data_IF_449377446148
#
_entry.id   IF_449377446148
#
_cell.length_a   1.000
_cell.length_b   1.000
_cell.length_c   1.000
_cell.angle_alpha   90.00
_cell.angle_beta   90.00
_cell.angle_gamma   90.00
#
_symmetry.space_group_name_H-M   'P 1'
#
loop_
_entity.id
_entity.type
_entity.pdbx_description
1 polymer ?
#
# COMPACT_ATOMS: atom_id res chain seq x y z
N UNK A 1 -14.17 68.96 26.65
CA UNK A 1 -14.77 68.11 25.13
C UNK A 1 -13.75 67.63 24.84
N UNK A 2 -12.77 68.12 24.31
CA UNK A 2 -11.51 68.37 23.31
C UNK A 2 -10.31 66.77 24.19
N UNK A 3 -10.10 66.87 25.57
CA UNK A 3 -9.67 66.15 26.17
C UNK A 3 -10.10 64.70 26.23
N UNK A 4 -11.58 64.09 26.41
CA UNK A 4 -12.30 62.92 26.16
C UNK A 4 -11.66 62.56 24.88
N UNK A 5 -11.98 63.75 23.51
CA UNK A 5 -11.73 62.96 22.26
C UNK A 5 -10.21 62.68 22.16
N UNK A 6 -9.50 63.07 22.54
CA UNK A 6 -8.33 62.67 22.66
C UNK A 6 -7.60 61.78 22.49
N UNK A 7 -8.57 61.31 24.17
CA UNK A 7 -8.06 59.83 24.97
C UNK A 7 -8.89 58.46 24.10
N UNK A 8 -10.30 59.27 23.57
CA UNK A 8 -11.07 57.93 22.57
C UNK A 8 -10.14 57.57 20.99
N UNK A 9 -9.60 58.62 20.83
CA UNK A 9 -8.77 58.55 19.62
C UNK A 9 -6.85 57.31 19.64
N UNK A 10 -6.38 57.86 21.00
CA UNK A 10 -5.26 57.13 21.65
C UNK A 10 -5.50 56.01 21.69
N UNK A 11 -6.81 55.84 22.18
CA UNK A 11 -7.23 54.41 22.80
C UNK A 11 -7.75 53.29 21.43
N UNK A 12 -8.48 53.62 20.74
CA UNK A 12 -8.60 53.40 19.41
C UNK A 12 -7.42 53.34 18.85
N UNK A 13 -6.37 53.81 18.25
CA UNK A 13 -5.29 53.37 17.40
C UNK A 13 -4.27 52.79 18.46
N UNK A 14 -4.40 52.75 19.42
CA UNK A 14 -3.82 51.30 20.36
C UNK A 14 -4.17 50.57 20.30
N UNK A 15 -5.53 50.17 20.48
CA UNK A 15 -6.37 48.96 20.00
C UNK A 15 -6.32 48.44 18.48
N UNK A 16 -6.17 49.37 17.59
CA UNK A 16 -5.96 48.80 16.10
C UNK A 16 -4.28 48.21 15.65
N UNK A 17 -3.53 49.03 16.37
CA UNK A 17 -1.91 48.71 16.34
C UNK A 17 -1.97 47.64 17.21
N UNK A 18 -2.15 47.33 18.03
CA UNK A 18 -2.83 46.19 18.83
C UNK A 18 -3.11 44.90 17.86
N UNK A 19 -4.38 44.51 17.38
CA UNK A 19 -5.14 43.96 16.26
C UNK A 19 -4.25 44.04 15.56
N UNK A 20 -3.61 44.74 14.94
CA UNK A 20 -2.42 44.64 13.68
C UNK A 20 -1.27 43.87 14.03
N UNK A 21 -1.02 44.06 14.88
CA UNK A 21 0.23 42.94 15.51
C UNK A 21 0.28 42.12 15.89
N UNK A 22 -1.04 41.43 16.50
CA UNK A 22 -1.70 40.33 16.46
C UNK A 22 -1.86 39.57 15.58
N UNK A 23 -2.75 40.19 14.22
CA UNK A 23 -2.87 39.66 13.07
C UNK A 23 -1.88 38.86 12.81
N UNK A 24 -0.44 39.88 12.55
CA UNK A 24 0.93 39.88 11.81
C UNK A 24 1.50 38.67 12.30
N UNK A 25 0.98 38.24 14.15
CA UNK A 25 1.75 37.43 14.98
C UNK A 25 1.03 36.80 14.83
N UNK A 26 -0.31 36.10 14.58
CA UNK A 26 -0.85 35.24 14.47
C UNK A 26 -0.45 33.51 14.18
N UNK A 27 -0.91 33.78 12.68
CA UNK A 27 -0.03 32.79 12.07
C UNK A 27 1.32 31.99 12.39
N UNK A 28 1.98 32.64 12.98
CA UNK A 28 3.12 31.88 13.82
C UNK A 28 2.83 31.22 15.14
N UNK A 29 1.86 31.46 15.88
CA UNK A 29 1.39 31.34 16.82
C UNK A 29 0.53 30.02 16.83
N UNK A 30 -0.30 30.29 15.42
CA UNK A 30 -1.17 29.16 15.57
C UNK A 30 0.34 27.52 15.21
N UNK A 31 0.95 27.87 14.01
CA UNK A 31 1.92 26.92 13.84
C UNK A 31 2.45 26.31 15.01
N UNK A 32 3.03 27.41 16.17
CA UNK A 32 3.83 26.83 16.99
C UNK A 32 2.73 25.77 17.63
N UNK A 33 1.41 26.17 18.07
CA UNK A 33 0.54 25.28 18.71
C UNK A 33 0.30 24.10 18.00
N UNK A 34 -0.04 24.18 16.86
CA UNK A 34 -0.16 22.90 15.77
C UNK A 34 0.63 22.33 15.87
N UNK A 35 2.32 22.45 16.16
CA UNK A 35 3.10 21.66 15.93
C UNK A 35 3.70 21.23 17.49
N UNK A 36 3.06 21.47 18.37
CA UNK A 36 3.08 21.65 20.00
C UNK A 36 1.71 20.01 20.05
N UNK A 37 0.56 20.48 19.62
CA UNK A 37 0.06 19.29 19.54
C UNK A 37 0.35 18.20 19.10
N UNK A 38 0.75 18.00 17.64
CA UNK A 38 1.11 17.23 16.75
C UNK A 38 2.24 16.40 17.89
N UNK A 39 3.34 16.91 18.43
CA UNK A 39 4.24 15.96 19.06
C UNK A 39 4.00 15.59 20.39
N UNK A 40 2.96 16.28 20.93
CA UNK A 40 2.06 15.92 21.70
C UNK A 40 1.31 14.28 21.49
N UNK A 41 0.35 14.41 20.55
CA UNK A 41 -0.01 13.29 19.81
C UNK A 41 0.63 12.00 19.34
N UNK A 42 2.47 12.02 18.95
CA UNK A 42 3.14 10.98 18.59
C UNK A 42 3.32 10.97 19.71
N UNK A 43 3.71 11.63 20.72
CA UNK A 43 4.39 10.83 22.16
C UNK A 43 3.08 9.88 22.82
N UNK A 44 2.22 10.44 22.40
CA UNK A 44 0.93 9.75 23.02
C UNK A 44 0.49 8.34 22.32
N UNK A 45 1.18 8.22 20.77
CA UNK A 45 0.42 7.24 20.04
C UNK A 45 1.50 6.32 19.77
N UNK A 46 2.89 6.36 20.31
CA UNK A 46 3.80 5.52 20.25
C UNK A 46 3.92 4.64 21.22
N UNK A 47 3.19 4.78 22.27
CA UNK A 47 3.46 3.42 23.15
C UNK A 47 1.94 2.32 22.57
N UNK A 48 0.98 3.15 22.15
CA UNK A 48 -0.43 2.45 21.48
C UNK A 48 0.23 1.46 20.37
N UNK A 49 1.06 2.35 19.62
CA UNK A 49 1.46 1.65 18.24
C UNK A 49 2.55 0.60 18.55
N UNK A 50 3.05 0.55 19.49
CA UNK A 50 4.55 -0.15 20.40
C UNK A 50 3.45 -1.89 20.65
N UNK A 51 2.30 -1.29 21.15
CA UNK A 51 1.32 -2.58 22.11
C UNK A 51 0.21 -3.00 21.31
N UNK A 52 -0.21 -2.51 20.09
CA UNK A 52 -1.03 -2.97 19.56
C UNK A 52 -0.66 -3.28 18.14
N UNK A 53 0.54 -2.60 17.10
CA UNK A 53 0.58 -2.79 15.94
C UNK A 53 1.78 -3.17 15.46
N UNK A 54 2.96 -3.08 16.48
CA UNK A 54 4.47 -3.26 16.15
C UNK A 54 4.96 -4.82 15.99
N UNK A 55 4.12 -5.66 16.29
CA UNK A 55 4.00 -7.36 16.28
C UNK A 55 3.89 -7.66 14.24
N UNK A 56 3.08 -6.68 13.90
CA UNK A 56 2.81 -7.12 12.42
C UNK A 56 3.53 -6.08 11.56
N UNK A 57 3.61 -4.57 11.69
CA UNK A 57 3.92 -3.71 10.71
C UNK A 57 5.50 -3.21 11.12
N UNK A 58 6.02 -3.89 12.93
CA UNK A 58 7.28 -3.53 12.70
C UNK A 58 7.64 -2.05 13.60
N UNK A 59 8.20 -1.89 14.34
CA UNK A 59 8.75 -0.78 15.53
C UNK A 59 8.61 0.29 14.93
N UNK A 60 9.17 0.69 13.34
CA UNK A 60 8.61 2.44 13.19
C UNK A 60 7.93 1.91 11.28
N UNK A 61 6.96 1.04 11.72
CA UNK A 61 6.01 0.96 10.30
C UNK A 61 6.52 -0.08 9.34
N UNK A 62 7.94 -0.26 9.56
CA UNK A 62 8.70 -0.96 8.27
C UNK A 62 8.31 -2.72 7.77
N UNK A 63 7.25 -3.05 7.85
CA UNK A 63 6.58 -3.90 8.11
C UNK A 63 7.05 -5.43 8.59
N UNK A 64 7.09 -6.48 6.93
CA UNK A 64 7.32 -8.16 7.37
C UNK A 64 7.67 -8.38 6.44
N UNK A 65 7.54 -9.46 6.27
CA UNK A 65 7.79 -10.53 4.65
C UNK A 65 6.43 -10.83 4.16
N UNK A 66 5.34 -10.45 5.30
CA UNK A 66 3.96 -10.63 4.99
C UNK A 66 2.67 -9.56 5.85
N UNK A 67 3.41 -8.63 5.97
CA UNK A 67 2.42 -7.33 6.19
C UNK A 67 3.62 -6.17 5.31
N UNK A 68 2.58 -5.55 4.32
CA UNK A 68 3.40 -4.33 4.04
C UNK A 68 3.86 -3.57 4.85
N UNK A 69 4.76 -2.24 4.64
CA UNK A 69 5.49 -1.35 5.05
C UNK A 69 4.85 -0.35 5.21
N UNK A 70 3.85 0.27 6.00
CA UNK A 70 3.19 1.34 6.25
C UNK A 70 3.97 2.77 6.44
N UNK A 71 5.16 2.71 6.85
CA UNK A 71 5.96 3.92 6.51
C UNK A 71 6.57 3.92 5.16
N UNK A 72 6.13 3.46 3.97
CA UNK A 72 6.35 3.87 2.78
C UNK A 72 6.33 5.44 2.43
N UNK A 73 7.00 5.43 1.46
CA UNK A 73 6.86 7.41 1.23
C UNK A 73 5.20 6.63 -0.30
N UNK A 74 5.07 5.98 -0.65
CA UNK A 74 3.68 6.00 -1.66
C UNK A 74 2.73 5.58 -1.16
N UNK A 75 2.77 4.86 0.35
CA UNK A 75 1.44 4.93 1.26
C UNK A 75 1.30 5.95 1.86
N UNK A 76 2.11 6.50 2.63
CA UNK A 76 1.90 7.86 3.19
C UNK A 76 1.89 9.23 2.22
N UNK A 77 2.02 9.06 0.75
CA UNK A 77 1.49 10.19 -0.03
C UNK A 77 0.00 9.95 -0.77
N UNK A 78 -0.13 8.83 -0.61
CA UNK A 78 -1.60 8.18 -1.71
C UNK A 78 -2.58 7.93 -0.48
N UNK A 79 -2.42 7.55 0.72
CA UNK A 79 -3.33 7.53 1.53
C UNK A 79 -3.74 8.38 2.63
N UNK A 80 -5.10 8.92 2.56
CA UNK A 80 -5.60 10.30 3.52
C UNK A 80 -5.69 9.37 4.89
N UNK A 81 -5.49 10.49 5.95
CA UNK A 81 -5.50 10.35 7.08
C UNK A 81 -6.72 9.80 8.06
N UNK A 82 -8.03 9.84 7.68
CA UNK A 82 -9.52 9.63 7.41
C UNK A 82 -9.74 8.42 7.14
N UNK A 83 -8.81 7.40 5.91
CA UNK A 83 -8.87 6.48 5.32
C UNK A 83 -7.96 5.69 6.06
N UNK A 84 -6.19 5.55 6.81
CA UNK A 84 -5.80 5.13 8.25
C UNK A 84 -6.34 5.24 9.29
N UNK A 85 -6.96 5.80 9.86
CA UNK A 85 -8.16 5.91 10.68
C UNK A 85 -9.43 4.98 10.71
N UNK A 86 -9.84 4.62 9.68
CA UNK A 86 -10.72 3.88 9.30
C UNK A 86 -10.29 2.40 9.47
N UNK A 87 -9.16 2.13 9.03
CA UNK A 87 -8.72 0.81 8.41
C UNK A 87 -8.36 0.39 10.25
N UNK A 88 -7.75 0.99 10.95
CA UNK A 88 -7.68 0.91 12.24
C UNK A 88 -9.02 0.49 13.35
N UNK A 89 -9.52 1.30 12.63
CA UNK A 89 -11.35 1.42 13.53
C UNK A 89 -11.53 0.11 13.67
N UNK A 90 -11.84 0.07 12.03
CA UNK A 90 -12.70 -1.46 11.44
C UNK A 90 -11.91 -2.64 11.13
N UNK A 91 -10.71 -2.63 11.11
CA UNK A 91 -9.98 -3.44 10.61
C UNK A 91 -9.63 -3.51 9.11
N UNK A 92 -9.52 -4.86 8.23
CA UNK A 92 -9.37 -4.75 6.89
C UNK A 92 -9.97 -5.91 6.81
N UNK A 93 -11.04 -6.06 5.76
CA UNK A 93 -12.04 -7.54 5.89
C UNK A 93 -10.93 -8.62 5.00
N UNK A 94 -10.94 -10.49 5.61
CA UNK A 94 -10.38 -10.98 4.84
C UNK A 94 -8.38 -10.87 4.86
N UNK A 95 -8.56 -9.70 5.74
CA UNK A 95 -7.24 -9.69 5.84
C UNK A 95 -6.71 -10.01 7.89
N UNK A 96 -5.30 -10.50 8.24
CA UNK A 96 -4.96 -10.31 9.57
C UNK A 96 -4.92 -8.97 10.13
N UNK A 97 -5.45 -8.27 9.70
CA UNK A 97 -5.82 -6.61 10.58
C UNK A 97 -7.20 -6.57 10.63
N UNK A 98 -6.95 -7.27 12.13
CA UNK A 98 -8.83 -7.11 13.10
C UNK A 98 -8.90 -5.40 13.38
N UNK A 99 -10.28 -5.11 13.97
CA UNK A 99 -10.60 -3.82 14.44
C UNK A 99 -10.20 -3.77 15.37
N UNK A 100 -9.47 -2.61 15.40
CA UNK A 100 -9.40 -1.94 17.04
C UNK A 100 -10.31 -0.77 17.74
N UNK A 101 -11.21 -0.40 16.78
CA UNK A 101 -12.09 1.01 17.49
C UNK A 101 -12.97 0.18 18.24
N UNK A 102 -13.12 0.90 19.48
CA UNK A 102 -13.91 0.38 20.95
C UNK A 102 -15.44 0.37 19.98
N UNK A 103 -15.91 1.12 19.08
CA UNK A 103 -17.26 0.86 18.00
C UNK A 103 -17.09 -0.27 17.45
N UNK A 104 -15.96 -1.13 17.15
CA UNK A 104 -15.90 -2.34 16.87
C UNK A 104 -16.05 -3.19 17.31
N UNK A 105 -15.92 -3.00 18.96
CA UNK A 105 -15.43 -4.27 19.82
C UNK A 105 -13.62 -4.24 20.09
N UNK A 106 -13.19 -3.34 19.05
CA UNK A 106 -11.63 -3.26 19.62
C UNK A 106 -11.46 -2.26 20.73
N UNK A 107 -10.34 -2.41 21.69
CA UNK A 107 -9.61 -2.15 23.19
C UNK A 107 -9.54 -0.12 22.66
N UNK A 108 -9.22 0.69 21.71
CA UNK A 108 -9.21 2.01 21.27
C UNK A 108 -10.50 3.05 20.95
N UNK A 109 -10.00 3.59 21.69
CA UNK A 109 -11.07 5.09 21.44
C UNK A 109 -11.04 5.56 20.29
N UNK A 110 -11.71 6.77 20.04
CA UNK A 110 -11.28 7.35 18.77
C UNK A 110 -10.17 8.25 18.88
N UNK A 111 -9.97 8.66 20.33
CA UNK A 111 -8.38 10.13 20.26
C UNK A 111 -7.31 8.87 20.19
N UNK A 112 -7.54 7.84 20.81
CA UNK A 112 -6.00 6.70 20.67
C UNK A 112 -5.91 6.42 19.34
N UNK A 113 -7.13 6.27 18.29
CA UNK A 113 -6.78 6.00 17.15
C UNK A 113 -5.88 7.31 16.39
N UNK A 114 -6.73 8.60 16.57
CA UNK A 114 -6.11 9.74 16.15
C UNK A 114 -4.81 9.91 16.05
N UNK A 115 -3.71 9.78 17.72
CA UNK A 115 -2.73 9.51 18.64
C UNK A 115 -1.69 8.38 17.29
N UNK A 116 -2.37 7.56 17.05
CA UNK A 116 -1.80 6.45 16.07
C UNK A 116 -1.32 6.91 14.69
N UNK A 117 -2.95 7.53 13.93
CA UNK A 117 -2.92 8.26 12.59
C UNK A 117 -1.80 9.42 12.89
N UNK A 118 -1.57 9.78 13.88
CA UNK A 118 -0.41 10.78 13.71
C UNK A 118 1.24 10.89 13.96
N UNK A 119 0.74 9.84 14.61
CA UNK A 119 2.42 8.70 14.62
C UNK A 119 2.94 8.25 13.09
N UNK A 120 1.46 7.99 12.69
CA UNK A 120 1.90 7.73 11.08
C UNK A 120 2.57 7.87 10.52
N UNK A 121 1.92 9.47 11.02
CA UNK A 121 2.10 10.68 9.69
C UNK A 121 3.46 11.18 9.76
N UNK A 122 4.22 11.02 11.13
CA UNK A 122 5.42 11.59 11.54
C UNK A 122 6.32 10.57 10.91
N UNK A 123 6.50 9.52 10.31
CA UNK A 123 7.27 9.19 9.30
C UNK A 123 7.55 9.69 8.23
N UNK A 124 6.28 10.48 7.59
CA UNK A 124 6.26 10.98 6.01
C UNK A 124 7.89 11.78 5.33
N UNK A 125 8.12 12.54 6.80
CA UNK A 125 9.21 13.00 6.38
C UNK A 125 10.36 12.77 6.22
N UNK A 126 10.91 11.20 6.91
CA UNK A 126 11.67 10.26 6.70
C UNK A 126 11.29 9.19 6.12
N UNK A 127 10.59 8.82 5.17
CA UNK A 127 9.82 7.60 5.04
C UNK A 127 10.53 7.17 3.87
N UNK A 128 11.18 5.87 4.17
CA UNK A 128 11.74 5.27 2.81
C UNK A 128 10.87 5.06 1.05
N UNK A 129 11.30 5.74 -0.13
CA UNK A 129 10.92 5.81 -1.11
C UNK A 129 11.33 4.01 -1.41
N UNK A 130 10.32 3.27 -0.78
CA UNK A 130 10.11 1.76 -1.65
C UNK A 130 9.51 1.72 -2.43
N UNK A 131 9.90 0.76 -4.04
CA UNK A 131 9.34 0.99 -4.77
C UNK A 131 7.90 0.03 -4.63
N UNK A 132 6.72 0.59 -4.46
CA UNK A 132 5.67 -0.17 -4.18
C UNK A 132 5.34 -0.69 -5.37
N UNK A 133 4.84 -2.05 -5.18
CA UNK A 133 3.99 -2.97 -6.06
C UNK A 133 3.07 -1.94 -6.50
N UNK A 134 3.07 -1.65 -8.30
CA UNK A 134 1.43 -1.11 -8.40
C UNK A 134 0.26 -1.86 -7.66
N UNK A 135 -0.55 -1.20 -6.22
CA UNK A 135 -1.37 -1.89 -5.52
C UNK A 135 -2.89 -2.08 -6.26
N UNK A 136 -3.57 -2.39 -5.26
CA UNK A 136 -5.22 -3.03 -5.94
C UNK A 136 -5.11 -3.55 -7.62
N UNK A 137 -5.54 -5.00 -7.32
CA UNK A 137 -6.42 -5.59 -7.74
C UNK A 137 -6.34 -5.41 -9.27
N UNK A 138 -5.85 -5.24 -10.32
CA UNK A 138 -6.15 -4.80 -11.64
C UNK A 138 -7.01 -5.97 -11.70
N UNK A 139 -8.33 -4.98 -12.66
CA UNK A 139 -9.14 -5.66 -13.23
C UNK A 139 -9.15 -4.57 -14.27
N UNK A 140 -8.67 -6.33 -15.47
CA UNK A 140 -8.56 -5.93 -16.31
C UNK A 140 -10.05 -6.75 -17.13
N UNK A 141 -10.45 -6.32 -18.20
CA UNK A 141 -11.34 -6.72 -18.87
C UNK A 141 -12.65 -7.00 -18.19
N UNK A 142 -12.76 -6.62 -16.65
CA UNK A 142 -13.62 -6.84 -16.43
C UNK A 142 -14.07 -8.29 -15.42
N UNK A 143 -12.33 -8.39 -15.14
CA UNK A 143 -12.15 -9.89 -14.14
C UNK A 143 -11.31 -9.35 -13.50
N UNK A 144 -11.13 -9.38 -12.40
CA UNK A 144 -10.17 -9.10 -10.92
C UNK A 144 -8.99 -10.47 -10.84
N UNK A 145 -7.68 -9.75 -11.08
CA UNK A 145 -6.96 -10.15 -10.52
C UNK A 145 -6.82 -10.27 -8.74
N UNK A 146 -6.53 -11.58 -8.02
CA UNK A 146 -6.77 -11.58 -6.50
C UNK A 146 -5.48 -11.81 -6.17
N UNK A 147 -4.11 -11.98 -7.00
CA UNK A 147 -2.92 -12.44 -6.19
C UNK A 147 -2.73 -13.77 -6.00
N UNK A 148 -1.03 -13.86 -5.78
CA UNK A 148 -0.83 -15.83 -5.79
C UNK A 148 -0.75 -15.97 -4.34
N UNK A 149 -1.25 -15.15 -3.32
CA UNK A 149 -0.94 -15.36 -2.08
C UNK A 149 -2.24 -16.03 -1.87
N UNK A 150 -3.90 -15.31 -1.79
CA UNK A 150 -5.10 -15.29 -2.04
C UNK A 150 -5.05 -17.70 -2.98
N UNK A 151 -3.88 -17.74 -3.56
CA UNK A 151 -4.52 -19.07 -3.90
C UNK A 151 -3.44 -19.90 -3.31
N UNK A 152 -2.19 -19.54 -2.71
CA UNK A 152 -1.34 -20.39 -1.98
C UNK A 152 -1.66 -20.70 -0.40
N UNK A 153 -2.28 -19.67 0.21
CA UNK A 153 -3.29 -19.67 1.02
C UNK A 153 -4.03 -21.01 1.85
N UNK A 154 -5.08 -21.49 0.48
CA UNK A 154 -5.68 -22.98 0.02
C UNK A 154 -4.84 -23.99 -0.67
N UNK A 155 -3.51 -24.35 -1.30
CA UNK A 155 -3.05 -24.61 -1.81
C UNK A 155 -1.62 -25.54 -1.06
N UNK A 156 -1.14 -24.88 -0.43
CA UNK A 156 -0.19 -25.03 0.35
C UNK A 156 -0.07 -26.20 1.19
N UNK A 157 -1.39 -25.94 1.65
CA UNK A 157 -1.88 -27.56 2.77
C UNK A 157 -2.46 -28.37 1.92
N UNK A 158 -2.43 -28.65 0.61
CA UNK A 158 -2.62 -29.47 -0.41
C UNK A 158 -1.13 -29.94 -0.91
N UNK A 159 -0.77 -29.27 -1.14
CA UNK A 159 0.46 -29.82 -2.00
C UNK A 159 1.87 -28.74 -1.79
N UNK A 160 2.59 -28.52 -0.27
CA UNK A 160 3.66 -27.89 -0.15
C UNK A 160 4.88 -28.00 -0.51
N UNK A 161 5.29 -29.31 -1.40
CA UNK A 161 6.51 -29.70 -2.06
C UNK A 161 6.42 -28.85 -3.54
N UNK A 162 5.29 -28.83 -3.99
CA UNK A 162 5.30 -28.10 -5.08
C UNK A 162 4.83 -26.92 -5.23
N UNK A 163 4.04 -26.31 -4.08
CA UNK A 163 4.13 -24.72 -4.09
C UNK A 163 5.52 -23.83 -3.75
N UNK A 164 6.20 -24.48 -2.87
CA UNK A 164 7.74 -24.10 -2.63
C UNK A 164 8.22 -24.19 -3.87
N UNK A 165 8.71 -25.13 -4.32
CA UNK A 165 9.62 -25.56 -5.98
C UNK A 165 8.76 -24.15 -6.96
N UNK A 166 7.80 -23.68 -6.70
CA UNK A 166 7.14 -22.79 -7.18
C UNK A 166 8.07 -21.60 -6.90
N UNK A 167 7.41 -21.26 -5.55
CA UNK A 167 7.87 -19.90 -4.88
C UNK A 167 9.67 -19.62 -4.97
N UNK A 168 10.28 -20.94 -5.13
CA UNK A 168 11.46 -20.74 -5.45
C UNK A 168 12.09 -20.74 -6.81
N UNK A 169 11.03 -20.31 -7.77
CA UNK A 169 11.58 -20.61 -9.20
C UNK A 169 12.15 -19.00 -9.83
N UNK A 170 13.00 -19.43 -10.35
CA UNK A 170 13.50 -17.98 -11.01
C UNK A 170 12.44 -17.13 -11.69
N UNK A 171 11.00 -17.59 -11.72
CA UNK A 171 9.90 -16.68 -12.75
C UNK A 171 9.33 -15.96 -11.41
N UNK A 172 9.06 -16.44 -10.44
CA UNK A 172 8.66 -16.07 -9.45
C UNK A 172 9.72 -14.80 -8.39
N UNK A 173 11.05 -15.48 -8.21
CA UNK A 173 11.96 -14.85 -7.32
C UNK A 173 12.61 -13.50 -8.38
N UNK A 174 12.98 -13.99 -9.54
CA UNK A 174 13.75 -13.20 -10.34
C UNK A 174 13.23 -12.01 -11.63
N UNK A 175 11.77 -12.24 -11.56
CA UNK A 175 11.71 -11.45 -13.04
C UNK A 175 11.76 -10.25 -13.36
N UNK A 176 10.94 -9.65 -12.36
CA UNK A 176 10.44 -8.39 -12.14
C UNK A 176 11.91 -7.95 -11.43
N UNK A 177 12.47 -8.65 -10.49
CA UNK A 177 13.83 -8.02 -10.18
C UNK A 177 15.12 -7.75 -11.14
N UNK A 178 14.92 -8.36 -12.08
CA UNK A 178 16.05 -8.39 -13.25
C UNK A 178 15.51 -6.94 -14.15
N UNK A 179 14.67 -6.53 -13.87
CA UNK A 179 13.92 -5.26 -15.17
C UNK A 179 13.61 -4.17 -14.28
N UNK A 180 13.77 -3.90 -13.01
CA UNK A 180 13.22 -2.84 -11.87
C UNK A 180 14.23 -1.87 -11.99
N UNK A 181 15.57 -1.51 -12.43
CA UNK A 181 16.44 -0.57 -12.76
C UNK A 181 16.76 -0.73 -14.11
N UNK A 182 16.31 -0.75 -14.82
CA UNK A 182 16.31 -1.13 -16.35
C UNK A 182 15.30 0.69 -16.58
N UNK A 183 15.94 1.63 -17.47
CA UNK A 183 15.28 3.03 -17.96
C UNK A 183 14.30 2.64 -18.41
N UNK A 184 14.21 1.48 -19.45
CA UNK A 184 12.92 1.24 -20.30
C UNK A 184 12.16 0.00 -19.69
N UNK A 185 11.67 -0.10 -18.42
CA UNK A 185 11.86 -1.31 -17.91
C UNK A 185 9.85 -1.53 -18.05
N UNK A 186 9.11 -0.02 -18.50
CA UNK A 186 7.94 -0.29 -18.91
C UNK A 186 7.35 -1.55 -19.91
N UNK A 187 8.56 -1.34 -20.72
CA UNK A 187 8.43 -2.26 -22.29
C UNK A 187 8.38 -3.94 -21.86
N UNK A 188 8.86 -4.07 -20.75
CA UNK A 188 9.33 -5.34 -19.90
C UNK A 188 8.55 -6.21 -18.87
N UNK A 189 7.31 -4.65 -18.21
CA UNK A 189 6.22 -5.43 -17.94
C UNK A 189 5.76 -6.48 -18.49
N UNK A 190 4.56 -6.20 -19.58
CA UNK A 190 4.27 -7.10 -20.63
C UNK A 190 4.78 -8.89 -19.92
N UNK A 191 5.69 -9.62 -19.69
CA UNK A 191 6.40 -10.18 -19.74
C UNK A 191 7.26 -10.79 -18.47
N UNK A 192 7.31 -9.76 -17.21
CA UNK A 192 8.11 -9.55 -16.06
C UNK A 192 7.36 -9.34 -14.78
N UNK A 193 6.18 -9.47 -15.21
CA UNK A 193 4.84 -8.86 -13.84
C UNK A 193 3.90 -10.12 -14.67
N UNK A 194 3.24 -10.15 -13.52
CA UNK A 194 1.44 -10.49 -13.43
C UNK A 194 0.24 -9.64 -13.90
N UNK A 195 -0.60 -9.71 -14.74
CA UNK A 195 -1.71 -9.14 -15.02
C UNK A 195 -1.36 -7.83 -15.75
N UNK A 196 -0.72 -7.66 -16.78
CA UNK A 196 0.04 -6.36 -16.98
C UNK A 196 -0.80 -5.75 -18.17
N UNK A 197 -1.51 -4.44 -17.94
CA UNK A 197 -2.79 -3.67 -18.92
C UNK A 197 -1.46 -2.93 -19.68
N UNK A 198 -2.09 -3.06 -21.06
CA UNK A 198 -1.15 -2.54 -22.26
C UNK A 198 -2.09 -1.04 -22.02
N UNK A 199 -3.28 -0.59 -21.91
CA UNK A 199 -3.76 0.72 -21.55
C UNK A 199 -3.03 1.52 -20.86
N UNK A 200 -3.41 0.83 -19.65
CA UNK A 200 -3.18 2.05 -18.28
C UNK A 200 -1.51 1.52 -17.84
N UNK A 201 -0.58 0.75 -18.22
CA UNK A 201 0.86 0.47 -18.01
C UNK A 201 0.49 -0.31 -16.47
N UNK A 202 -0.23 -0.59 -15.86
CA UNK A 202 -0.61 -1.13 -14.37
C UNK A 202 -0.29 -2.75 -14.80
N UNK A 203 0.44 -3.04 -13.87
CA UNK A 203 -0.19 -4.75 -13.34
C UNK A 203 -0.28 -5.21 -11.91
N UNK A 204 -1.04 -6.32 -11.87
CA UNK A 204 -1.69 -7.12 -10.45
C UNK A 204 -0.23 -7.51 -9.76
N UNK A 205 0.64 -8.02 -10.13
CA UNK A 205 1.68 -8.83 -9.35
C UNK A 205 3.32 -8.19 -9.70
N UNK A 206 4.45 -8.16 -8.90
CA UNK A 206 5.79 -8.08 -9.52
C UNK A 206 5.69 -9.66 -9.75
N UNK A 207 6.33 -10.26 -10.56
CA UNK A 207 6.86 -11.00 -10.64
C UNK A 207 6.26 -12.00 -11.71
N UNK A 208 6.46 -13.29 -11.88
CA UNK A 208 5.64 -14.50 -12.54
C UNK A 208 4.46 -14.97 -11.29
N UNK A 209 3.56 -14.32 -10.85
CA UNK A 209 2.47 -15.12 -10.39
C UNK A 209 2.00 -16.18 -10.62
N UNK A 210 0.88 -16.66 -10.19
CA UNK A 210 0.27 -18.40 -10.77
C UNK A 210 -0.82 -17.37 -11.36
N UNK A 211 -1.33 -16.28 -11.56
CA UNK A 211 -2.20 -16.22 -12.57
C UNK A 211 -2.16 -15.58 -13.67
N UNK A 212 -0.53 -15.47 -13.89
CA UNK A 212 0.60 -15.35 -15.17
C UNK A 212 -0.10 -16.22 -16.02
N UNK A 213 -0.47 -17.79 -15.52
CA UNK A 213 -0.38 -18.97 -16.14
C UNK A 213 -1.96 -19.78 -16.00
N UNK A 214 -2.81 -19.35 -15.06
CA UNK A 214 -3.55 -19.88 -14.61
C UNK A 214 -4.91 -18.83 -14.92
N UNK A 215 -4.48 -17.83 -15.18
CA UNK A 215 -5.43 -16.80 -15.16
C UNK A 215 -6.23 -15.87 -14.53
N UNK A 216 -6.97 -14.68 -14.68
CA UNK A 216 -7.61 -14.15 -13.73
C UNK A 216 -8.34 -14.98 -12.74
N UNK A 217 -7.70 -15.17 -11.01
CA UNK A 217 -8.57 -15.95 -10.07
C UNK A 217 -9.97 -15.71 -9.57
N UNK A 218 -10.55 -14.47 -9.95
CA UNK A 218 -11.75 -14.10 -9.08
C UNK A 218 -13.15 -15.07 -10.07
N UNK A 219 -12.95 -15.55 -11.22
CA UNK A 219 -13.62 -16.98 -11.66
C UNK A 219 -13.33 -18.06 -11.11
N UNK A 220 -12.08 -18.71 -10.50
CA UNK A 220 -11.34 -19.83 -10.20
C UNK A 220 -11.60 -19.82 -8.53
N UNK A 221 -11.48 -18.90 -7.70
CA UNK A 221 -11.96 -18.98 -6.70
C UNK A 221 -13.22 -19.20 -5.78
N UNK A 222 -13.89 -18.51 -6.63
CA UNK A 222 -15.40 -18.97 -6.56
C UNK A 222 -15.72 -20.64 -6.91
N UNK A 223 -15.39 -21.01 -8.33
CA UNK A 223 -15.53 -22.78 -8.82
C UNK A 223 -14.40 -23.54 -7.28
N UNK A 224 -13.43 -23.35 -7.38
CA UNK A 224 -12.36 -24.13 -6.30
C UNK A 224 -13.39 -24.54 -5.17
N UNK A 225 -13.70 -23.61 -4.25
CA UNK A 225 -14.60 -23.32 -3.12
C UNK A 225 -15.83 -23.99 -3.65
N UNK A 226 -16.15 -24.26 -4.40
CA UNK A 226 -17.48 -24.74 -4.49
C UNK A 226 -18.04 -26.24 -4.98
N UNK A 227 -18.89 -27.12 -5.56
CA UNK A 227 -19.48 -28.20 -6.12
C UNK A 227 -18.87 -28.39 -7.52
N UNK A 228 -18.30 -27.24 -8.40
CA UNK A 228 -17.50 -27.31 -9.41
C UNK A 228 -15.85 -27.20 -9.23
N UNK A 229 -15.40 -27.82 -8.12
CA UNK A 229 -13.97 -27.46 -7.81
C UNK A 229 -12.90 -27.99 -8.93
N UNK A 230 -13.56 -29.06 -8.94
CA UNK A 230 -12.73 -30.55 -10.81
C UNK A 230 -12.51 -29.24 -12.00
N UNK A 231 -13.70 -29.09 -12.25
CA UNK A 231 -14.02 -28.16 -13.55
C UNK A 231 -13.07 -27.02 -13.41
N UNK A 232 -13.08 -26.13 -11.85
CA UNK A 232 -12.01 -25.20 -11.78
C UNK A 232 -10.92 -25.69 -11.84
N UNK A 233 -10.10 -26.62 -11.75
CA UNK A 233 -8.62 -27.01 -11.43
C UNK A 233 -8.30 -27.67 -12.91
N UNK A 234 -9.30 -27.83 -14.00
CA UNK A 234 -9.13 -28.17 -15.28
C UNK A 234 -9.08 -27.22 -16.11
N UNK A 235 -10.07 -26.15 -15.63
CA UNK A 235 -9.74 -24.56 -16.51
C UNK A 235 -8.29 -23.93 -16.16
N UNK A 236 -7.83 -24.18 -15.43
CA UNK A 236 -6.64 -23.98 -14.56
C UNK A 236 -5.49 -23.96 -15.50
N UNK A 237 -5.76 -25.96 -14.92
CA UNK A 237 -4.76 -26.84 -15.91
C UNK A 237 -4.48 -26.26 -17.59
N UNK A 238 -5.70 -26.52 -18.08
CA UNK A 238 -6.02 -26.13 -19.20
C UNK A 238 -5.15 -24.73 -19.84
N UNK A 239 -5.52 -23.63 -18.84
CA UNK A 239 -4.97 -22.33 -18.94
C UNK A 239 -3.04 -22.34 -19.11
N UNK A 240 -2.78 -23.04 -17.56
CA UNK A 240 -1.44 -23.09 -17.78
C UNK A 240 -0.62 -23.71 -18.79
N UNK A 241 -1.25 -24.64 -19.13
CA UNK A 241 -0.60 -25.16 -20.87
C UNK A 241 -0.61 -24.22 -21.81
N UNK A 242 -1.91 -23.43 -21.88
CA UNK A 242 -1.52 -22.44 -23.19
C UNK A 242 -0.70 -21.05 -22.84
N UNK A 243 -0.61 -20.68 -21.76
CA UNK A 243 0.65 -19.92 -21.20
C UNK A 243 2.13 -19.93 -21.42
N UNK A 244 2.74 -21.46 -21.28
CA UNK A 244 3.71 -21.97 -21.11
C UNK A 244 4.67 -21.44 -21.95
N UNK A 245 3.79 -21.34 -23.48
CA UNK A 245 4.63 -20.92 -24.58
C UNK A 245 5.02 -19.39 -24.89
N UNK A 246 4.21 -18.54 -24.16
CA UNK A 246 4.60 -17.25 -23.76
C UNK A 246 6.24 -16.80 -23.37
N UNK A 247 6.36 -17.66 -22.61
CA UNK A 247 7.81 -17.67 -21.98
C UNK A 247 9.06 -18.50 -22.52
N UNK A 248 8.08 -19.41 -22.59
CA UNK A 248 9.65 -20.92 -23.11
C UNK A 248 9.47 -20.97 -24.36
N UNK A 249 8.79 -20.83 -25.43
CA UNK A 249 8.83 -20.67 -26.39
C UNK A 249 8.68 -18.89 -27.12
N UNK A 250 9.77 -18.12 -26.74
CA UNK A 250 9.94 -16.70 -27.01
C UNK A 250 10.13 -16.70 -28.78
N UNK A 251 9.30 -15.39 -29.26
CA UNK A 251 9.39 -15.15 -31.03
C UNK A 251 11.39 -14.56 -30.96
N UNK A 252 11.88 -14.48 -29.89
CA UNK A 252 13.50 -14.06 -30.19
C UNK A 252 14.16 -15.12 -29.21
N UNK A 253 15.54 -15.26 -29.65
CA UNK A 253 16.27 -16.34 -28.55
C UNK A 253 16.69 -15.67 -27.70
N UNK A 254 16.99 -16.21 -26.46
CA UNK A 254 17.65 -15.32 -25.14
C UNK A 254 18.79 -15.08 -25.13
N UNK A 255 19.69 -14.98 -26.26
CA UNK A 255 20.97 -14.38 -26.27
C UNK A 255 20.65 -12.92 -26.93
N UNK A 256 19.67 -12.83 -28.00
CA UNK A 256 19.13 -11.72 -28.55
C UNK A 256 18.38 -10.60 -28.08
N UNK A 257 17.48 -11.52 -27.13
CA UNK A 257 16.37 -11.18 -26.18
C UNK A 257 17.49 -10.12 -25.21
N UNK A 258 18.54 -10.64 -24.35
CA UNK A 258 19.01 -9.75 -23.42
C UNK A 258 19.69 -8.91 -24.23
N UNK A 259 20.41 -8.99 -25.86
CA UNK A 259 21.11 -7.95 -26.09
C UNK A 259 19.94 -6.85 -26.51
N UNK A 260 19.11 -6.91 -26.89
CA UNK A 260 17.68 -6.26 -27.48
C UNK A 260 17.59 -5.46 -26.16
N UNK A 261 17.16 -6.14 -24.44
CA UNK A 261 16.87 -5.49 -23.21
C UNK A 261 18.11 -4.44 -23.33
N UNK A 262 19.54 -4.41 -23.45
CA UNK A 262 20.49 -3.67 -23.24
C UNK A 262 20.35 -2.50 -24.23
N UNK A 263 19.91 -2.48 -25.45
CA UNK A 263 19.78 -1.35 -26.14
C UNK A 263 19.45 -0.15 -26.40
N UNK A 264 18.39 0.04 -25.20
CA UNK A 264 17.01 0.97 -25.75
C UNK A 264 16.23 1.09 -26.57
#
# INVERSE_FOLDING_TARGET
MEKQITWCFLLTAAIAIFMTIYWIFEPSRLKATTEKMRLEAVERGRPLYLTHCADCHGKNGEGSKTVSPINSKGFLEEVDDAVIYKMIERGIPQTGMAPLGDTEGGPLNKEQIENIVTLIRDWEETAPLLEEAPGEKAVLGGVAYVGSQDCVDCHEGMNEEYINAWRDSPMTTMAYLRIKDDPDKERCYPCHTTGYDPQTGAFAERNIGCEACHGPGEKYQAMMMGAEAEKGGEIATENAQKSCGKCHNPHIPKNIHAELARKG
#
